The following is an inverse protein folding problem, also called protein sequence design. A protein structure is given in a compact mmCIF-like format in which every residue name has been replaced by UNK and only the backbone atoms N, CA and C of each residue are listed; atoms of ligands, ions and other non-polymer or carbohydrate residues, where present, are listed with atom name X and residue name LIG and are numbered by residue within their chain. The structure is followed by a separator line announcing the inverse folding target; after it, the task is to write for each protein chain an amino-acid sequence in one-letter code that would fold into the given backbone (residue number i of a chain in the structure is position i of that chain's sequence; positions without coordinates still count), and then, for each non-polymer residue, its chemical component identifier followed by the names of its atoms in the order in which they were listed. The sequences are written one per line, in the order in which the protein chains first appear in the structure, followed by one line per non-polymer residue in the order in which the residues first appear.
data_IF_537257707738
#
_entry.id   IF_537257707738
#
_cell.length_a   1.000
_cell.length_b   1.000
_cell.length_c   1.000
_cell.angle_alpha   90.00
_cell.angle_beta   90.00
_cell.angle_gamma   90.00
#
_symmetry.space_group_name_H-M   'P 1'
#
loop_
_entity.id
_entity.type
_entity.pdbx_description
1 polymer ?
#
# COMPACT_ATOMS: atom_id res chain seq x y z
N UNK A 1 -10.68 -31.60 38.38
CA UNK A 1 -9.45 -32.15 37.91
C UNK A 1 -9.20 -31.88 36.42
N UNK A 2 -8.79 -30.71 36.07
CA UNK A 2 -9.32 -30.31 34.70
C UNK A 2 -7.92 -31.35 33.55
N UNK A 3 -9.04 -31.67 32.80
CA UNK A 3 -8.08 -32.37 31.45
C UNK A 3 -7.05 -32.13 30.29
N UNK A 4 -6.25 -31.92 30.90
CA UNK A 4 -4.47 -31.34 30.02
C UNK A 4 -4.77 -32.14 28.22
N UNK A 5 -5.14 -31.07 27.64
CA UNK A 5 -5.84 -31.15 26.00
C UNK A 5 -4.07 -31.74 25.60
N UNK A 6 -3.41 -32.68 25.81
CA UNK A 6 -2.14 -32.84 24.79
C UNK A 6 -2.31 -33.03 23.13
N UNK A 7 -1.37 -31.59 23.04
CA UNK A 7 -1.21 -31.32 21.86
C UNK A 7 -0.83 -32.16 20.92
N UNK A 8 -1.44 -32.84 19.76
CA UNK A 8 -0.96 -33.66 19.27
C UNK A 8 -0.01 -33.12 17.91
N UNK A 9 1.28 -33.58 17.76
CA UNK A 9 2.21 -33.10 16.81
C UNK A 9 1.84 -33.33 15.60
N UNK A 10 2.07 -32.20 14.90
CA UNK A 10 1.98 -31.77 13.69
C UNK A 10 2.47 -32.82 12.65
N UNK A 11 2.10 -33.28 11.86
CA UNK A 11 3.08 -34.45 10.84
C UNK A 11 3.64 -33.49 10.03
N UNK A 12 4.26 -32.96 9.61
CA UNK A 12 4.80 -32.62 8.74
C UNK A 12 5.03 -33.49 7.30
N UNK A 13 4.25 -32.13 6.25
CA UNK A 13 4.23 -33.09 4.89
C UNK A 13 3.10 -33.98 4.20
N UNK A 14 1.91 -34.01 5.25
CA UNK A 14 0.80 -34.92 4.94
C UNK A 14 -0.11 -33.42 4.16
N UNK A 15 -0.71 -33.59 3.00
CA UNK A 15 -1.97 -32.68 2.80
C UNK A 15 -3.23 -32.64 3.60
N UNK A 16 -3.41 -31.27 3.44
CA UNK A 16 -4.55 -30.86 4.18
C UNK A 16 -5.87 -31.93 4.14
N UNK A 17 -6.70 -32.17 4.96
CA UNK A 17 -7.79 -33.01 4.61
C UNK A 17 -8.55 -32.93 5.56
N UNK A 18 -9.93 -33.18 5.40
CA UNK A 18 -11.50 -32.75 5.90
C UNK A 18 -10.84 -33.40 7.30
N UNK A 19 -11.26 -32.07 8.68
CA UNK A 19 -10.59 -32.59 9.56
C UNK A 19 -9.62 -32.73 9.96
N UNK A 20 -8.46 -32.17 9.37
CA UNK A 20 -7.25 -31.14 9.95
C UNK A 20 -7.07 -30.20 10.60
N UNK A 21 -6.59 -29.98 11.99
CA UNK A 21 -6.61 -28.60 12.55
C UNK A 21 -6.37 -27.51 11.79
N UNK A 22 -7.24 -26.59 11.51
CA UNK A 22 -6.45 -25.67 10.68
C UNK A 22 -5.49 -25.18 11.46
N UNK A 23 -4.77 -23.84 11.21
CA UNK A 23 -3.41 -22.70 11.78
C UNK A 23 -4.35 -22.69 13.27
N UNK A 24 -3.39 -22.98 14.25
CA UNK A 24 -4.03 -22.59 15.58
C UNK A 24 -4.34 -21.27 15.66
N UNK A 25 -5.49 -20.72 16.49
CA UNK A 25 -5.84 -19.63 16.59
C UNK A 25 -5.09 -18.85 17.78
N UNK A 26 -4.33 -17.72 16.93
CA UNK A 26 -3.29 -17.01 17.67
C UNK A 26 -2.10 -17.32 17.05
N UNK A 27 -1.79 -18.22 16.49
CA UNK A 27 -0.45 -18.59 15.82
C UNK A 27 -0.05 -17.73 14.75
N UNK A 28 1.30 -17.07 15.17
CA UNK A 28 1.50 -15.17 15.03
C UNK A 28 2.21 -15.63 13.12
N UNK A 29 2.56 -15.09 12.54
CA UNK A 29 2.54 -15.32 11.51
C UNK A 29 4.18 -15.48 11.02
N UNK A 30 4.84 -16.29 10.02
CA UNK A 30 6.33 -15.82 9.87
C UNK A 30 6.95 -14.55 9.71
N UNK A 31 6.21 -13.44 9.01
CA UNK A 31 6.72 -12.53 8.71
C UNK A 31 5.79 -11.38 9.54
N UNK A 32 6.10 -11.58 10.39
CA UNK A 32 5.59 -10.83 11.87
C UNK A 32 6.43 -9.15 11.49
N UNK A 33 7.23 -8.92 11.21
CA UNK A 33 8.20 -7.84 11.40
C UNK A 33 8.66 -7.26 9.61
N UNK A 34 7.83 -7.74 8.41
CA UNK A 34 8.61 -7.72 7.63
C UNK A 34 7.68 -6.33 6.96
N UNK A 35 6.84 -5.55 7.53
CA UNK A 35 5.97 -4.50 7.46
C UNK A 35 7.09 -3.30 7.84
N UNK A 36 7.10 -3.29 9.13
CA UNK A 36 8.16 -2.85 9.67
C UNK A 36 9.72 -2.06 8.76
N UNK A 37 10.01 -3.01 8.68
CA UNK A 37 11.74 -3.12 7.79
C UNK A 37 11.18 -2.91 6.60
N UNK A 38 9.89 -2.58 5.87
CA UNK A 38 9.97 -1.85 4.59
C UNK A 38 9.96 -0.42 4.93
N UNK A 39 9.06 -0.08 6.11
CA UNK A 39 8.90 1.39 5.92
C UNK A 39 10.24 1.88 6.89
N UNK A 40 10.76 1.39 7.42
CA UNK A 40 12.16 1.54 7.78
C UNK A 40 13.42 1.76 7.03
N UNK A 41 13.28 1.05 5.85
CA UNK A 41 13.78 1.28 4.23
C UNK A 41 13.06 2.51 3.77
N UNK A 42 11.86 2.59 4.07
CA UNK A 42 11.15 3.96 3.06
C UNK A 42 11.78 4.99 3.64
N UNK A 43 11.93 5.09 5.14
CA UNK A 43 12.63 6.50 5.88
C UNK A 43 13.65 6.75 5.50
N UNK A 44 14.88 5.43 5.34
CA UNK A 44 16.37 5.62 5.38
C UNK A 44 16.61 5.90 3.43
N UNK A 45 15.54 6.07 2.89
CA UNK A 45 15.46 6.29 1.45
C UNK A 45 15.34 7.96 1.25
N UNK A 46 14.38 8.85 2.13
CA UNK A 46 14.37 10.06 2.24
C UNK A 46 12.56 10.22 2.37
N UNK A 47 12.11 8.97 2.95
CA UNK A 47 10.93 9.00 3.02
C UNK A 47 9.84 9.41 1.50
N UNK A 48 8.73 10.26 2.23
CA UNK A 48 7.74 11.12 0.75
C UNK A 48 8.73 11.99 0.04
N UNK A 49 9.40 12.71 0.40
CA UNK A 49 10.38 13.55 0.00
C UNK A 49 11.21 12.96 -1.20
N UNK A 50 11.90 11.56 -0.64
CA UNK A 50 12.70 10.82 -1.70
C UNK A 50 12.12 9.94 -2.57
N UNK A 51 10.64 9.72 -2.22
CA UNK A 51 10.23 9.49 -3.29
C UNK A 51 9.15 10.23 -4.26
N UNK A 52 8.97 11.33 -4.11
CA UNK A 52 8.42 12.58 -4.96
C UNK A 52 9.98 12.69 -5.69
N UNK A 53 11.24 13.24 -5.08
CA UNK A 53 12.38 13.40 -6.19
C UNK A 53 12.40 12.30 -7.25
N UNK A 54 12.89 10.93 -6.53
CA UNK A 54 12.81 9.93 -7.26
C UNK A 54 11.55 9.58 -8.28
N UNK A 55 10.30 10.33 -8.44
CA UNK A 55 9.07 10.17 -9.16
C UNK A 55 9.68 11.12 -10.14
N UNK A 56 9.86 12.30 -9.86
CA UNK A 56 9.74 13.48 -10.30
C UNK A 56 11.54 13.58 -11.69
N UNK A 57 12.53 12.97 -11.22
CA UNK A 57 13.88 12.63 -12.03
C UNK A 57 13.61 12.03 -13.03
N UNK A 58 12.47 11.26 -13.53
CA UNK A 58 12.45 11.11 -15.06
C UNK A 58 10.97 10.45 -15.13
N UNK A 59 10.49 10.51 -17.00
CA UNK A 59 8.78 10.18 -17.04
C UNK A 59 8.81 8.89 -16.95
N UNK A 60 9.74 7.88 -16.82
CA UNK A 60 9.67 6.98 -16.80
C UNK A 60 9.36 6.55 -14.81
N UNK A 61 9.74 6.94 -14.16
CA UNK A 61 9.54 6.90 -12.57
C UNK A 61 8.23 7.20 -12.32
N UNK A 62 7.68 8.34 -13.16
CA UNK A 62 6.55 9.32 -13.24
C UNK A 62 5.51 8.00 -13.30
N UNK A 63 5.70 7.61 -14.53
CA UNK A 63 4.73 6.75 -15.03
C UNK A 63 4.80 5.01 -14.36
N UNK A 64 5.91 4.97 -13.67
CA UNK A 64 5.67 3.66 -12.44
C UNK A 64 4.98 4.18 -11.42
N UNK A 65 5.42 5.45 -10.84
CA UNK A 65 4.77 6.07 -9.68
C UNK A 65 3.04 5.76 -9.83
N UNK A 66 2.90 7.10 -11.04
CA UNK A 66 1.00 6.56 -10.90
C UNK A 66 0.71 5.27 -11.29
N UNK A 67 1.10 4.24 -11.79
CA UNK A 67 0.87 2.60 -12.09
C UNK A 67 0.81 2.08 -10.77
N UNK A 68 1.74 2.46 -9.78
CA UNK A 68 1.70 2.12 -8.30
C UNK A 68 -0.03 2.44 -7.37
N UNK A 69 0.04 3.76 -7.75
CA UNK A 69 -1.70 4.35 -7.26
C UNK A 69 -2.50 4.12 -7.85
N UNK A 70 -2.83 3.75 -8.77
CA UNK A 70 -4.05 2.84 -9.69
C UNK A 70 -4.01 2.02 -8.98
N UNK A 71 -2.91 0.83 -8.92
CA UNK A 71 -2.93 -0.23 -8.33
C UNK A 71 -3.31 0.04 -6.84
N UNK A 72 -3.08 0.84 -6.12
CA UNK A 72 -3.63 1.08 -4.32
C UNK A 72 -4.56 1.39 -4.29
N UNK A 73 -5.35 2.03 -5.50
CA UNK A 73 -6.86 2.00 -5.20
C UNK A 73 -8.05 1.24 -5.37
N UNK A 74 -8.81 1.58 -4.53
CA UNK A 74 -9.94 0.37 -4.51
C UNK A 74 -11.02 0.27 -5.90
N UNK A 75 -11.25 -1.24 -6.27
CA UNK A 75 -11.40 -1.33 -7.82
C UNK A 75 -12.87 -0.81 -7.62
N UNK A 76 -12.95 0.13 -7.95
CA UNK A 76 -14.53 0.66 -7.90
C UNK A 76 -14.23 1.91 -6.90
N UNK A 77 -13.64 2.67 -6.96
CA UNK A 77 -13.57 3.79 -6.06
C UNK A 77 -13.96 5.06 -7.74
N UNK A 78 -14.92 5.31 -7.25
CA UNK A 78 -15.29 6.72 -8.10
C UNK A 78 -14.50 7.58 -8.10
N UNK A 79 -13.36 7.51 -8.64
CA UNK A 79 -12.36 9.15 -8.87
C UNK A 79 -13.42 10.36 -8.88
N UNK A 80 -14.57 10.79 -7.54
CA UNK A 80 -15.17 11.85 -7.88
C UNK A 80 -14.69 12.68 -8.45
N UNK A 81 -14.64 13.31 -9.90
CA UNK A 81 -13.90 14.51 -10.28
C UNK A 81 -13.42 15.63 -8.83
N UNK A 82 -12.32 15.85 -9.13
CA UNK A 82 -11.71 16.73 -7.74
C UNK A 82 -12.37 17.97 -8.26
N UNK A 83 -13.67 18.75 -7.40
CA UNK A 83 -13.82 20.23 -8.04
C UNK A 83 -12.76 21.23 -7.95
N UNK A 84 -10.95 20.48 -7.69
CA UNK A 84 -9.71 21.40 -7.81
C UNK A 84 -9.75 21.11 -9.33
N UNK A 85 -10.15 20.97 -9.67
CA UNK A 85 -9.37 21.10 -11.59
C UNK A 85 -10.58 22.24 -12.52
N UNK A 86 -11.50 23.09 -11.85
CA UNK A 86 -12.06 23.68 -12.05
C UNK A 86 -11.97 25.40 -11.24
N UNK A 87 -11.43 25.10 -10.18
CA UNK A 87 -10.25 26.03 -9.19
C UNK A 87 -8.99 26.09 -9.72
N UNK A 88 -8.37 25.57 -9.85
CA UNK A 88 -6.96 25.28 -10.67
C UNK A 88 -7.13 25.74 -12.49
N UNK A 89 -8.37 25.70 -12.94
CA UNK A 89 -8.87 26.51 -14.25
C UNK A 89 -9.12 27.96 -13.64
N UNK A 90 -10.05 27.71 -12.87
CA UNK A 90 -10.37 29.24 -12.75
C UNK A 90 -8.50 30.55 -12.04
N UNK A 91 -7.94 29.61 -11.46
CA UNK A 91 -7.00 30.50 -11.41
C UNK A 91 -6.07 30.48 -12.21
N UNK A 92 -5.44 29.37 -13.24
CA UNK A 92 -4.49 30.08 -14.53
C UNK A 92 -5.39 30.66 -15.73
N UNK A 93 -6.82 31.27 -15.34
CA UNK A 93 -6.94 31.95 -16.02
C UNK A 93 -7.51 33.70 -15.78
N UNK A 94 -7.16 33.65 -14.13
CA UNK A 94 -7.25 34.96 -13.38
C UNK A 94 -5.79 35.10 -13.43
N UNK A 95 -4.99 34.51 -13.92
CA UNK A 95 -3.49 35.20 -14.06
C UNK A 95 -3.08 35.20 -15.57
N UNK A 96 -3.71 35.02 -16.04
CA UNK A 96 -3.39 34.52 -17.82
C UNK A 96 -4.52 36.15 -18.39
N UNK A 97 -5.07 37.12 -17.23
CA UNK A 97 -6.22 37.83 -17.32
C UNK A 97 -5.55 38.93 -16.66
N UNK A 98 -4.47 38.22 -16.01
CA UNK A 98 -3.76 39.79 -15.10
C UNK A 98 -2.09 40.09 -15.97
N UNK A 99 -2.08 39.03 -16.47
CA UNK A 99 -0.61 38.83 -17.20
C UNK A 99 -1.15 40.06 -19.10
N UNK A 100 -2.10 40.03 -19.12
CA UNK A 100 -2.57 40.84 -20.69
C UNK A 100 -2.07 42.89 -20.21
N UNK A 101 -1.17 42.91 -21.45
CA UNK A 101 -0.40 44.32 -21.28
C UNK A 101 -1.60 45.45 -21.05
#
# INVERSE_FOLDING_TARGET
MGSVKNGKKRIKGKPFAPGNPGRPKGAVNKFTSLKDSFLDVFKMLGGTQGLYDWAKSSKRNQAMFYAWIIKMLPAGAMIDKTPDAEAIEAQLKAIAEAMKP
#
